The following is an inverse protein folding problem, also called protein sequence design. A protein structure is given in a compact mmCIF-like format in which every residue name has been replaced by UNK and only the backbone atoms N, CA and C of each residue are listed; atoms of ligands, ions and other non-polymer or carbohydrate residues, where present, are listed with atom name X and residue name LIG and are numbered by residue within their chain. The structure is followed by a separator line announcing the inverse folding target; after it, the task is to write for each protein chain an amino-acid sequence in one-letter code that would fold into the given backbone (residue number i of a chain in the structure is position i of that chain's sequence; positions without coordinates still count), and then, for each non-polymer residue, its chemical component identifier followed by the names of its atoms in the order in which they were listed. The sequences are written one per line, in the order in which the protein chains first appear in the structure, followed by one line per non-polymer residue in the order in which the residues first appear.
data_IF_273127090990
#
_entry.id   IF_273127090990
#
_cell.length_a   1.000
_cell.length_b   1.000
_cell.length_c   1.000
_cell.angle_alpha   90.00
_cell.angle_beta   90.00
_cell.angle_gamma   90.00
#
_symmetry.space_group_name_H-M   'P 1'
#
loop_
_entity.id
_entity.type
_entity.pdbx_description
1 polymer ?
#
# COMPACT_ATOMS: atom_id res chain seq x y z
N UNK A 1 12.61 -25.03 -7.02
CA UNK A 1 12.25 -23.48 -7.51
C UNK A 1 10.80 -23.36 -6.55
N UNK A 2 9.84 -24.27 -7.03
CA UNK A 2 8.06 -23.68 -6.17
C UNK A 2 8.23 -23.72 -4.58
N UNK A 3 9.16 -24.66 -4.07
CA UNK A 3 9.22 -24.43 -2.62
C UNK A 3 9.79 -23.46 -1.81
N UNK A 4 11.39 -23.18 -2.84
CA UNK A 4 11.85 -21.87 -2.17
C UNK A 4 11.08 -20.41 -2.57
N UNK A 5 10.27 -20.42 -3.18
CA UNK A 5 9.43 -19.07 -3.31
C UNK A 5 8.53 -19.31 -2.35
N UNK A 6 7.80 -20.08 -2.24
CA UNK A 6 6.90 -20.16 -0.93
C UNK A 6 7.52 -19.91 0.45
N UNK A 7 8.58 -20.33 0.63
CA UNK A 7 9.55 -19.97 1.89
C UNK A 7 10.12 -18.61 1.54
N UNK A 8 10.43 -18.02 0.66
CA UNK A 8 10.61 -16.78 0.47
C UNK A 8 9.44 -15.72 1.02
N UNK A 9 8.23 -16.31 0.21
CA UNK A 9 7.23 -15.26 0.83
C UNK A 9 7.04 -15.54 2.37
N UNK A 10 6.77 -16.51 2.63
CA UNK A 10 7.04 -17.09 4.63
C UNK A 10 8.15 -15.93 5.20
N UNK A 11 9.24 -16.09 4.88
CA UNK A 11 9.93 -15.25 5.66
C UNK A 11 9.80 -13.88 5.39
N UNK A 12 9.67 -13.23 3.93
CA UNK A 12 9.05 -12.12 4.02
C UNK A 12 8.07 -11.45 4.63
N UNK A 13 6.93 -11.97 4.98
CA UNK A 13 5.78 -11.80 5.44
C UNK A 13 5.98 -12.26 6.83
N UNK A 14 7.19 -12.78 7.74
CA UNK A 14 7.22 -12.98 8.90
C UNK A 14 8.38 -12.05 9.71
N UNK A 15 8.75 -10.98 8.21
CA UNK A 15 10.05 -9.98 8.62
C UNK A 15 10.91 -10.49 8.75
N UNK A 16 11.33 -11.99 8.35
CA UNK A 16 12.82 -12.52 8.82
C UNK A 16 13.43 -12.35 7.24
N UNK A 17 14.38 -11.04 7.65
CA UNK A 17 15.39 -10.35 6.45
C UNK A 17 16.26 -11.61 6.42
N UNK A 18 17.12 -12.13 7.05
CA UNK A 18 18.03 -13.08 6.94
C UNK A 18 17.82 -14.36 6.17
N UNK A 19 16.55 -15.10 6.80
CA UNK A 19 16.39 -16.24 5.76
C UNK A 19 15.46 -15.64 4.41
N UNK A 20 15.06 -14.66 4.23
CA UNK A 20 14.53 -14.33 3.13
C UNK A 20 15.54 -14.27 2.15
N UNK A 21 16.83 -13.31 2.72
CA UNK A 21 17.93 -13.01 1.96
C UNK A 21 19.07 -14.48 1.51
N UNK A 22 18.70 -15.05 2.43
CA UNK A 22 18.90 -16.25 1.83
C UNK A 22 19.02 -17.02 0.87
N UNK A 23 17.20 -17.37 1.17
CA UNK A 23 17.01 -17.85 0.04
C UNK A 23 16.82 -17.12 -1.44
N UNK A 24 16.87 -16.26 -1.12
CA UNK A 24 16.92 -15.23 -2.30
C UNK A 24 17.89 -15.43 -3.69
N UNK A 25 19.03 -15.08 -2.45
CA UNK A 25 20.20 -15.19 -3.09
C UNK A 25 20.54 -16.67 -3.57
N UNK A 26 20.29 -18.04 -3.01
CA UNK A 26 19.94 -19.37 -3.60
C UNK A 26 19.40 -19.55 -4.70
N UNK A 27 18.13 -18.48 -5.07
CA UNK A 27 17.30 -18.67 -6.03
C UNK A 27 18.06 -18.37 -7.11
N UNK A 28 18.66 -16.86 -6.79
CA UNK A 28 19.70 -16.59 -8.16
C UNK A 28 20.31 -17.22 -8.39
N UNK A 29 21.36 -17.78 -7.68
CA UNK A 29 22.21 -19.08 -8.05
C UNK A 29 21.36 -20.06 -8.31
N UNK A 30 20.37 -20.83 -8.40
CA UNK A 30 19.99 -21.50 -8.69
C UNK A 30 19.39 -21.37 -10.47
N UNK A 31 19.32 -19.87 -10.42
CA UNK A 31 18.33 -19.35 -11.95
C UNK A 31 20.15 -19.17 -12.77
N UNK A 32 20.98 -18.94 -12.44
CA UNK A 32 22.34 -18.66 -12.70
C UNK A 32 22.65 -20.03 -13.77
N UNK A 33 23.14 -20.88 -12.69
CA UNK A 33 23.15 -22.39 -12.77
C UNK A 33 22.42 -22.88 -14.06
N UNK A 34 21.20 -22.46 -14.10
CA UNK A 34 20.29 -23.33 -15.25
C UNK A 34 20.90 -23.26 -16.48
N UNK A 35 21.67 -24.76 -17.60
CA UNK A 35 22.06 -24.36 -18.62
C UNK A 35 20.83 -25.57 -19.61
N UNK A 36 20.04 -24.27 -19.92
CA UNK A 36 18.63 -24.86 -20.10
C UNK A 36 18.34 -23.95 -21.60
N UNK A 37 18.84 -24.18 -23.21
CA UNK A 37 18.42 -23.33 -23.85
C UNK A 37 17.20 -23.09 -24.48
N UNK A 38 16.59 -21.60 -23.49
CA UNK A 38 15.29 -21.49 -23.40
C UNK A 38 15.34 -19.59 -23.15
N UNK A 39 14.96 -18.87 -24.73
CA UNK A 39 14.97 -17.85 -24.52
C UNK A 39 14.39 -16.46 -23.67
N UNK A 40 13.49 -17.35 -22.47
CA UNK A 40 12.54 -16.73 -21.53
C UNK A 40 13.67 -16.80 -20.30
N UNK A 41 14.87 -17.68 -20.50
CA UNK A 41 15.65 -17.85 -19.21
C UNK A 41 16.41 -16.39 -18.41
N UNK A 42 17.35 -16.12 -19.37
CA UNK A 42 17.67 -14.68 -19.61
C UNK A 42 16.96 -13.63 -18.76
N UNK A 43 15.49 -14.04 -19.39
CA UNK A 43 14.94 -12.14 -18.49
C UNK A 43 14.27 -13.10 -17.21
N UNK A 44 13.95 -14.10 -16.96
CA UNK A 44 13.78 -14.66 -15.26
C UNK A 44 15.14 -14.52 -14.51
N UNK A 45 16.43 -14.79 -14.76
CA UNK A 45 17.59 -14.63 -14.26
C UNK A 45 17.42 -12.98 -14.17
N UNK A 46 17.22 -12.63 -14.87
CA UNK A 46 17.55 -10.79 -14.78
C UNK A 46 16.30 -10.24 -13.73
N UNK A 47 15.23 -11.20 -13.66
CA UNK A 47 13.67 -10.34 -13.08
C UNK A 47 14.34 -10.89 -11.72
N UNK A 48 14.76 -12.04 -11.38
CA UNK A 48 15.13 -12.66 -9.84
C UNK A 48 16.36 -11.77 -9.06
N UNK A 49 17.53 -11.29 -10.28
CA UNK A 49 18.18 -10.65 -9.20
C UNK A 49 17.82 -8.89 -9.45
N UNK A 50 16.92 -8.31 -10.33
CA UNK A 50 16.34 -7.38 -9.78
C UNK A 50 15.82 -7.39 -8.98
N UNK A 51 14.67 -8.20 -8.10
CA UNK A 51 14.28 -8.63 -6.94
C UNK A 51 14.48 -8.96 -5.61
N UNK A 52 16.00 -9.46 -5.89
CA UNK A 52 17.11 -9.66 -5.06
C UNK A 52 17.45 -8.12 -4.70
N UNK A 53 17.76 -7.23 -5.49
CA UNK A 53 18.18 -6.09 -5.40
C UNK A 53 17.86 -4.93 -4.77
N UNK A 54 15.90 -4.94 -5.29
CA UNK A 54 14.96 -4.54 -4.73
C UNK A 54 14.51 -4.98 -3.26
N UNK A 55 14.52 -6.26 -2.55
CA UNK A 55 14.53 -6.18 -1.54
C UNK A 55 15.83 -6.18 -0.59
N UNK A 56 16.90 -5.99 -1.23
CA UNK A 56 18.34 -5.81 -0.44
C UNK A 56 18.47 -4.78 0.25
N UNK A 57 17.95 -3.40 -1.03
CA UNK A 57 18.22 -2.18 -0.31
C UNK A 57 16.44 -1.85 0.32
N UNK A 58 15.32 -2.50 0.11
CA UNK A 58 14.58 -2.03 1.14
C UNK A 58 14.23 -3.32 2.48
N UNK A 59 15.49 -4.14 3.02
CA UNK A 59 15.39 -5.37 3.73
C UNK A 59 14.90 -4.50 5.26
N UNK A 60 15.54 -3.04 5.76
CA UNK A 60 14.71 -2.63 6.65
C UNK A 60 13.36 -2.07 7.01
N UNK A 61 12.96 -1.86 5.86
CA UNK A 61 11.60 -1.79 5.76
C UNK A 61 10.64 -2.82 5.55
N UNK A 62 10.92 -4.31 5.48
CA UNK A 62 10.31 -4.76 5.53
C UNK A 62 9.89 -5.27 6.86
N UNK A 63 8.55 -5.24 7.02
CA UNK A 63 6.97 -5.06 7.68
C UNK A 63 6.95 -6.89 8.29
N UNK A 64 7.18 -6.79 9.45
CA UNK A 64 6.61 -8.62 10.39
C UNK A 64 5.01 -8.52 10.04
N UNK A 65 4.65 -8.80 9.06
CA UNK A 65 3.09 -8.71 8.49
C UNK A 65 2.22 -9.91 9.32
N UNK A 66 3.09 -10.86 9.84
CA UNK A 66 2.49 -12.16 10.47
C UNK A 66 2.36 -11.44 12.30
N UNK A 67 3.64 -11.10 12.96
CA UNK A 67 3.09 -10.12 14.36
C UNK A 67 1.73 -9.29 13.99
N UNK A 68 1.95 -8.27 12.70
CA UNK A 68 0.80 -7.57 13.02
C UNK A 68 -0.66 -7.96 12.79
N UNK A 69 -0.78 -9.08 12.14
CA UNK A 69 -1.87 -10.09 12.14
C UNK A 69 -2.37 -10.73 13.39
N UNK A 70 -1.28 -11.14 13.97
CA UNK A 70 -1.85 -11.44 15.25
C UNK A 70 -2.22 -10.76 16.42
N UNK A 71 -1.64 -9.49 16.68
CA UNK A 71 -2.21 -8.38 17.15
C UNK A 71 -3.24 -7.47 16.57
N UNK A 72 -3.78 -8.18 15.38
CA UNK A 72 -5.08 -7.52 15.00
C UNK A 72 -4.49 -6.06 14.47
N UNK A 73 -3.53 -5.99 14.11
CA UNK A 73 -2.99 -4.61 13.21
C UNK A 73 -3.34 -4.31 11.94
N UNK A 74 -3.51 -3.33 11.21
CA UNK A 74 -3.82 -2.90 10.38
C UNK A 74 -2.55 -3.63 8.97
N UNK A 75 -2.79 -5.03 8.27
CA UNK A 75 -1.90 -5.29 7.67
C UNK A 75 -1.37 -5.18 5.84
N UNK A 76 -3.03 -4.03 5.76
CA UNK A 76 -3.13 -4.01 4.21
C UNK A 76 -3.19 -2.40 3.84
N UNK A 77 -2.97 -1.75 3.24
CA UNK A 77 -3.78 -0.08 2.82
C UNK A 77 -4.86 -0.30 1.65
N UNK A 78 -4.54 -2.14 0.97
CA UNK A 78 -5.63 -2.18 -0.05
C UNK A 78 -7.10 -1.63 -0.32
N UNK A 79 -7.27 -1.98 1.18
CA UNK A 79 -9.13 -1.28 1.16
C UNK A 79 -8.99 0.40 0.73
N UNK A 80 -8.14 1.14 1.04
CA UNK A 80 -8.04 2.45 0.99
C UNK A 80 -7.60 2.84 -0.22
N UNK A 81 -6.71 1.99 -1.08
CA UNK A 81 -6.12 2.18 -1.98
C UNK A 81 -7.10 2.31 -3.19
N UNK A 82 -8.05 1.14 -3.01
CA UNK A 82 -9.04 0.66 -4.03
C UNK A 82 -10.13 2.01 -3.85
N UNK A 83 -10.61 2.35 -2.40
CA UNK A 83 -11.52 3.07 -2.36
C UNK A 83 -10.94 4.73 -3.18
N UNK A 84 -9.57 4.75 -2.99
CA UNK A 84 -8.82 6.25 -3.72
C UNK A 84 -9.26 5.77 -5.66
N UNK A 85 -9.20 4.78 -5.75
CA UNK A 85 -8.97 4.56 -7.37
C UNK A 85 -10.30 4.63 -8.01
N UNK A 86 -11.27 3.82 -7.01
CA UNK A 86 -13.12 4.15 -7.22
C UNK A 86 -12.92 5.61 -7.52
N UNK A 87 -12.78 6.46 -6.32
CA UNK A 87 -13.30 8.00 -6.75
C UNK A 87 -12.34 8.78 -7.90
N UNK A 88 -10.96 8.58 -7.41
CA UNK A 88 -10.15 8.69 -9.38
C UNK A 88 -10.80 8.78 -10.05
N UNK A 89 -11.24 7.30 -10.48
CA UNK A 89 -12.55 6.41 -11.47
C UNK A 89 -13.41 7.42 -12.08
N UNK A 90 -14.07 7.57 -10.32
CA UNK A 90 -15.35 7.97 -10.58
C UNK A 90 -15.31 9.60 -10.91
N UNK A 91 -14.49 10.62 -10.79
CA UNK A 91 -14.37 12.10 -10.67
C UNK A 91 -13.78 12.54 -11.87
N UNK A 92 -12.75 11.92 -12.41
CA UNK A 92 -11.62 12.26 -13.17
C UNK A 92 -11.51 11.02 -14.70
N UNK A 93 -11.92 10.08 -14.59
CA UNK A 93 -11.66 9.20 -15.68
C UNK A 93 -13.09 8.81 -16.42
N UNK A 94 -14.10 8.63 -15.92
CA UNK A 94 -15.72 8.31 -16.57
C UNK A 94 -16.42 9.35 -16.16
N UNK A 95 -16.63 9.94 -17.17
CA UNK A 95 -17.97 10.49 -17.70
C UNK A 95 -18.17 11.67 -16.81
N UNK A 96 -17.84 12.01 -15.68
CA UNK A 96 -18.06 13.15 -15.06
C UNK A 96 -17.27 14.24 -14.92
N UNK A 97 -16.17 14.71 -15.90
CA UNK A 97 -15.20 15.63 -15.75
C UNK A 97 -15.23 16.52 -14.89
N UNK A 98 -15.24 16.03 -13.87
CA UNK A 98 -14.91 16.94 -12.47
C UNK A 98 -13.37 16.84 -12.12
N UNK A 99 -12.68 18.25 -12.90
CA UNK A 99 -11.32 18.16 -12.67
C UNK A 99 -11.35 19.02 -10.99
N UNK A 100 -10.79 18.24 -10.26
CA UNK A 100 -10.59 18.88 -9.79
C UNK A 100 -8.60 19.58 -9.48
N UNK A 101 -8.88 20.61 -9.08
CA UNK A 101 -7.07 21.08 -8.93
C UNK A 101 -6.79 20.46 -7.72
N UNK A 102 -5.27 19.95 -7.82
CA UNK A 102 -4.17 19.11 -6.71
C UNK A 102 -5.18 19.91 -5.49
N UNK A 103 -4.95 21.43 -5.13
CA UNK A 103 -5.52 21.96 -4.12
C UNK A 103 -7.16 21.92 -3.19
N UNK A 104 -7.86 21.58 -4.73
CA UNK A 104 -9.33 20.80 -4.26
C UNK A 104 -9.38 19.36 -3.69
N UNK A 105 -8.84 18.88 -4.17
CA UNK A 105 -8.38 17.52 -3.92
C UNK A 105 -7.97 17.53 -2.67
N UNK A 106 -6.81 17.87 -2.53
CA UNK A 106 -6.45 17.80 -0.54
C UNK A 106 -6.89 18.89 0.21
N UNK A 107 -7.56 19.87 0.15
CA UNK A 107 -8.60 20.48 0.68
C UNK A 107 -9.94 19.64 1.00
N UNK A 108 -10.27 18.81 0.33
CA UNK A 108 -11.64 17.92 0.60
C UNK A 108 -11.31 16.73 1.30
N UNK A 109 -9.87 15.86 0.95
CA UNK A 109 -9.38 14.92 1.99
C UNK A 109 -9.05 15.58 3.10
N UNK A 110 -8.64 16.66 3.43
CA UNK A 110 -8.67 17.24 5.30
C UNK A 110 -10.06 16.90 5.77
N UNK A 111 -10.81 18.51 4.84
CA UNK A 111 -12.38 18.04 5.40
C UNK A 111 -12.99 16.57 5.77
N UNK A 112 -12.64 15.78 4.93
CA UNK A 112 -13.21 14.49 4.56
C UNK A 112 -13.12 13.73 6.24
N UNK A 113 -11.26 13.74 6.28
CA UNK A 113 -10.24 13.05 7.45
C UNK A 113 -11.30 14.02 8.97
N UNK A 114 -11.49 15.38 8.82
CA UNK A 114 -11.84 16.03 10.02
C UNK A 114 -13.10 16.13 10.02
N UNK A 115 -14.00 15.43 9.19
CA UNK A 115 -15.90 14.85 9.27
C UNK A 115 -15.85 13.26 10.19
N UNK A 116 -14.53 12.27 9.55
CA UNK A 116 -14.73 10.89 10.18
C UNK A 116 -13.68 10.82 11.56
N UNK A 117 -12.94 11.63 11.94
CA UNK A 117 -12.32 12.30 12.94
C UNK A 117 -13.41 12.66 14.04
N UNK A 118 -14.52 13.16 13.37
CA UNK A 118 -15.85 13.98 14.40
C UNK A 118 -14.84 15.55 14.81
N UNK A 119 -14.23 15.66 14.16
CA UNK A 119 -13.29 17.38 14.71
C UNK A 119 -13.41 18.21 13.67
N UNK A 120 -14.62 18.13 12.81
CA UNK A 120 -15.33 19.19 12.24
C UNK A 120 -15.82 20.31 12.42
N UNK A 121 -16.44 20.10 13.83
CA UNK A 121 -16.81 20.75 14.49
C UNK A 121 -16.04 22.36 14.96
N UNK A 122 -14.94 21.65 15.55
CA UNK A 122 -13.65 22.63 16.02
C UNK A 122 -13.19 23.27 15.06
N UNK A 123 -13.22 22.81 13.48
CA UNK A 123 -12.69 23.33 12.62
C UNK A 123 -13.52 24.30 11.84
N UNK A 124 -14.52 24.21 12.26
CA UNK A 124 -15.64 25.14 11.85
C UNK A 124 -15.90 26.38 13.03
N UNK A 125 -15.68 26.16 14.00
CA UNK A 125 -15.47 26.94 15.39
C UNK A 125 -14.31 28.04 14.92
N UNK A 126 -13.28 26.92 14.52
CA UNK A 126 -11.96 27.86 14.44
C UNK A 126 -12.03 28.89 12.65
N UNK A 127 -12.76 28.38 11.91
CA UNK A 127 -13.02 29.49 10.56
C UNK A 127 -14.08 30.29 10.96
N UNK A 128 -14.67 29.89 11.42
CA UNK A 128 -15.96 31.12 11.51
C UNK A 128 -16.35 30.87 12.70
N UNK A 129 -15.81 31.67 13.54
CA UNK A 129 -16.43 32.13 15.43
C UNK A 129 -17.59 32.47 15.58
N UNK A 130 -18.10 33.33 15.01
CA UNK A 130 -19.23 34.33 15.06
C UNK A 130 -20.73 33.11 14.50
N UNK A 131 -20.52 32.20 14.13
CA UNK A 131 -21.47 30.95 13.80
C UNK A 131 -21.63 30.14 14.89
N UNK A 132 -22.72 30.79 16.16
CA UNK A 132 -22.57 30.18 17.40
C UNK A 132 -24.25 28.62 17.14
N UNK A 133 -24.59 28.42 16.22
CA UNK A 133 -25.76 28.05 15.61
C UNK A 133 -25.11 26.72 14.52
N UNK A 134 -24.68 25.62 15.10
CA UNK A 134 -25.04 24.44 13.42
C UNK A 134 -25.63 23.40 14.24
N UNK A 135 -27.38 23.33 13.72
CA UNK A 135 -28.06 22.25 14.02
C UNK A 135 -27.64 20.70 13.96
N UNK A 136 -28.25 20.20 14.70
CA UNK A 136 -27.34 18.66 14.20
C UNK A 136 -28.92 18.14 13.40
N UNK A 137 -28.23 17.71 12.66
CA UNK A 137 -28.86 16.85 11.30
C UNK A 137 -28.59 15.73 12.01
N UNK A 138 -28.81 14.85 12.22
CA UNK A 138 -29.17 13.46 12.44
C UNK A 138 -27.42 12.90 11.18
N UNK A 139 -26.79 11.87 11.54
CA UNK A 139 -26.87 11.12 10.10
C UNK A 139 -26.65 9.86 10.25
N UNK A 140 -27.53 9.74 8.75
CA UNK A 140 -28.67 8.64 8.23
C UNK A 140 -27.56 7.49 8.46
N UNK A 141 -28.20 6.48 8.95
CA UNK A 141 -27.63 5.12 8.76
C UNK A 141 -27.47 4.66 7.52
#
# INVERSE_FOLDING_TARGET
MPQRLESIKWYLWHGNRFQAMQHIELLEMDAECLEIDYLKLSKMAKAIREFRVYIQNNLDFIVNYGERYRCGERISTGFVESAVNQIIAKRMVKKQQMRWTLKGAHLLLQVRTKVLDQRWKDAIKQWYPDTNQVEEIPMAA
#
